data_IF_531851194739
#
_entry.id   IF_531851194739
#
_cell.length_a   1.000
_cell.length_b   1.000
_cell.length_c   1.000
_cell.angle_alpha   90.00
_cell.angle_beta   90.00
_cell.angle_gamma   90.00
#
_symmetry.space_group_name_H-M   'P 1'
#
loop_
_entity.id
_entity.type
_entity.pdbx_description
1 polymer ?
#
# COMPACT_ATOMS: atom_id res chain seq x y z
N UNK A 1 -16.76 -0.08 -45.59
CA UNK A 1 -15.62 0.77 -44.55
C UNK A 1 -15.11 0.08 -43.35
N UNK A 2 -14.51 -1.60 -43.54
CA UNK A 2 -14.42 -1.89 -42.13
C UNK A 2 -14.12 -2.62 -41.36
N UNK A 3 -14.07 -2.27 -40.16
CA UNK A 3 -13.94 -1.64 -39.12
C UNK A 3 -13.04 -3.01 -38.78
N UNK A 4 -11.36 -3.08 -38.53
CA UNK A 4 -10.85 -4.49 -38.28
C UNK A 4 -10.76 -4.48 -36.63
N UNK A 5 -11.13 -5.38 -36.08
CA UNK A 5 -11.13 -5.52 -34.63
C UNK A 5 -9.50 -5.86 -34.16
N UNK A 6 -9.02 -5.31 -33.80
CA UNK A 6 -7.55 -5.47 -33.47
C UNK A 6 -7.97 -6.07 -31.89
N UNK A 7 -7.15 -7.20 -31.92
CA UNK A 7 -7.44 -8.58 -30.89
C UNK A 7 -5.67 -7.78 -30.25
N UNK A 8 -5.68 -7.40 -29.30
CA UNK A 8 -4.34 -7.44 -28.67
C UNK A 8 -4.60 -8.63 -27.71
N UNK A 9 -3.59 -9.98 -28.27
CA UNK A 9 -3.39 -10.90 -27.70
C UNK A 9 -2.46 -10.18 -26.81
N UNK A 10 -2.58 -10.45 -25.16
CA UNK A 10 -1.96 -10.30 -24.06
C UNK A 10 -1.51 -11.30 -23.97
N UNK A 11 0.29 -11.45 -23.83
CA UNK A 11 0.59 -12.82 -23.24
C UNK A 11 0.41 -13.03 -21.58
N UNK A 12 -0.23 -13.40 -21.66
CA UNK A 12 -0.30 -14.75 -20.38
C UNK A 12 1.25 -14.91 -19.90
N UNK A 13 1.75 -13.72 -19.48
CA UNK A 13 3.40 -13.76 -18.60
C UNK A 13 2.79 -14.81 -17.20
N UNK A 14 2.54 -16.11 -17.48
CA UNK A 14 2.94 -17.11 -16.38
C UNK A 14 4.08 -17.01 -15.68
N UNK A 15 4.05 -16.23 -14.20
CA UNK A 15 4.70 -15.79 -13.29
C UNK A 15 4.60 -17.20 -13.16
N UNK A 16 6.24 -18.13 -12.79
CA UNK A 16 6.15 -19.33 -12.29
C UNK A 16 6.48 -19.09 -10.94
N UNK A 17 5.49 -18.63 -10.31
CA UNK A 17 5.44 -17.95 -8.45
C UNK A 17 5.62 -19.33 -7.96
N UNK A 18 7.11 -19.82 -7.91
CA UNK A 18 7.72 -20.91 -6.53
C UNK A 18 6.84 -19.77 -6.04
N UNK A 19 5.98 -20.97 -5.52
CA UNK A 19 4.91 -20.68 -3.91
C UNK A 19 6.52 -20.95 -3.11
N UNK A 20 6.74 -19.87 -1.95
CA UNK A 20 7.24 -19.53 -0.95
C UNK A 20 5.60 -19.82 -0.24
N UNK A 21 5.48 -21.22 -0.26
CA UNK A 21 4.30 -21.53 0.73
C UNK A 21 4.54 -20.36 2.12
N UNK A 22 4.00 -19.79 2.43
CA UNK A 22 3.77 -18.84 3.54
C UNK A 22 3.14 -20.29 4.50
N UNK A 23 3.27 -20.49 5.66
CA UNK A 23 2.61 -22.07 5.85
C UNK A 23 1.77 -21.17 7.39
N UNK A 24 0.96 -19.88 6.31
CA UNK A 24 -0.29 -19.49 7.06
C UNK A 24 -1.67 -20.04 6.29
N UNK A 25 -2.29 -21.15 7.18
CA UNK A 25 -3.62 -20.71 6.81
C UNK A 25 -4.63 -20.05 7.55
N UNK A 26 -5.77 -19.77 6.41
CA UNK A 26 -6.86 -19.66 7.84
C UNK A 26 -7.35 -20.50 8.48
N UNK A 27 -7.49 -20.01 9.64
CA UNK A 27 -7.70 -20.18 11.44
C UNK A 27 -9.22 -21.77 11.15
N UNK A 28 -9.89 -21.53 9.38
CA UNK A 28 -10.92 -22.63 9.45
C UNK A 28 -10.18 -23.82 8.55
N UNK A 29 -8.95 -23.61 8.47
CA UNK A 29 -8.40 -24.80 7.55
C UNK A 29 -8.74 -24.40 5.79
N UNK A 30 -9.58 -23.57 5.30
CA UNK A 30 -9.77 -23.34 4.27
C UNK A 30 -9.17 -22.39 3.50
N UNK A 31 -8.40 -22.42 2.39
CA UNK A 31 -7.83 -21.78 1.27
C UNK A 31 -8.75 -20.76 0.80
N UNK A 32 -8.44 -19.85 0.52
CA UNK A 32 -9.17 -18.61 -0.07
C UNK A 32 -8.94 -18.76 -1.45
N UNK A 33 -9.65 -19.53 -2.33
CA UNK A 33 -9.71 -19.78 -4.10
C UNK A 33 -10.87 -18.59 -3.94
N UNK A 34 -9.52 -17.76 -4.82
CA UNK A 34 -10.56 -16.43 -6.13
C UNK A 34 -10.19 -16.68 -7.40
N UNK A 35 -11.15 -17.41 -8.30
CA UNK A 35 -11.18 -18.13 -9.35
C UNK A 35 -11.27 -16.60 -10.38
N UNK A 36 -10.72 -16.65 -11.84
CA UNK A 36 -10.89 -15.42 -12.48
C UNK A 36 -11.89 -14.65 -12.82
N UNK A 37 -13.13 -15.56 -12.73
CA UNK A 37 -14.65 -15.05 -12.91
C UNK A 37 -14.96 -14.08 -11.83
N UNK A 38 -14.60 -14.08 -10.42
CA UNK A 38 -14.38 -13.35 -9.44
C UNK A 38 -13.94 -11.99 -9.34
N UNK A 39 -12.50 -12.29 -10.02
CA UNK A 39 -11.82 -11.51 -10.47
C UNK A 39 -12.66 -10.28 -11.58
N UNK A 40 -13.10 -10.98 -12.55
CA UNK A 40 -13.84 -10.30 -13.78
C UNK A 40 -14.94 -9.18 -13.49
N UNK A 41 -16.02 -10.33 -12.09
CA UNK A 41 -16.94 -10.12 -11.40
C UNK A 41 -16.84 -8.53 -10.24
N UNK A 42 -15.53 -8.63 -9.99
CA UNK A 42 -14.95 -7.22 -9.19
C UNK A 42 -14.30 -6.41 -10.04
N UNK A 43 -13.91 -6.45 -11.02
CA UNK A 43 -13.49 -5.16 -11.76
C UNK A 43 -14.44 -4.51 -12.63
N UNK A 44 -15.63 -5.31 -12.98
CA UNK A 44 -16.69 -4.83 -13.57
C UNK A 44 -17.89 -4.52 -12.73
N UNK A 45 -17.89 -4.83 -11.85
CA UNK A 45 -18.97 -4.07 -10.99
C UNK A 45 -19.11 -2.83 -10.58
N UNK A 46 -20.23 -2.29 -10.93
CA UNK A 46 -20.59 -0.74 -11.02
C UNK A 46 -20.63 -0.76 -9.45
N UNK A 47 -19.26 -0.13 -8.77
CA UNK A 47 -19.69 0.41 -7.14
C UNK A 47 -20.13 1.84 -7.35
N UNK A 48 -21.79 2.16 -7.57
CA UNK A 48 -21.61 3.58 -7.51
C UNK A 48 -21.32 4.52 -5.95
N UNK A 49 -20.39 4.33 -6.44
CA UNK A 49 -19.60 5.71 -5.29
C UNK A 49 -19.66 6.58 -5.14
N UNK A 50 -21.09 6.63 -4.52
CA UNK A 50 -21.49 8.16 -4.17
C UNK A 50 -20.11 8.75 -3.17
N UNK A 51 -19.31 9.09 -3.61
CA UNK A 51 -17.36 9.62 -3.10
C UNK A 51 -18.36 11.06 -2.13
N UNK A 52 -18.64 10.76 -0.85
CA UNK A 52 -18.52 11.60 0.28
C UNK A 52 -17.17 11.88 0.60
N UNK A 53 -17.07 13.26 0.11
CA UNK A 53 -15.85 13.85 0.27
C UNK A 53 -15.57 13.74 1.92
N UNK A 54 -14.97 13.34 2.34
CA UNK A 54 -13.84 13.18 3.79
C UNK A 54 -13.19 14.07 3.76
N UNK A 55 -13.77 15.89 3.89
CA UNK A 55 -13.12 17.07 4.29
C UNK A 55 -11.52 16.61 5.42
N UNK A 56 -10.85 16.83 5.14
CA UNK A 56 -9.10 16.33 5.50
C UNK A 56 -9.11 17.70 6.92
N UNK A 57 -8.41 17.51 7.81
CA UNK A 57 -8.53 18.62 8.76
C UNK A 57 -6.97 18.59 9.23
N UNK A 58 -6.36 20.09 9.11
CA UNK A 58 -5.26 20.45 8.94
C UNK A 58 -5.11 20.35 10.80
N UNK A 59 -5.60 19.87 11.34
CA UNK A 59 -5.06 19.82 12.91
C UNK A 59 -3.64 19.23 13.41
N UNK A 60 -3.28 18.18 12.48
CA UNK A 60 -1.77 17.83 12.66
C UNK A 60 -0.53 18.71 12.79
N UNK A 61 -1.07 20.28 11.47
CA UNK A 61 -0.13 21.16 12.20
C UNK A 61 0.29 21.65 12.74
N UNK A 62 -0.61 21.79 13.53
CA UNK A 62 -1.02 22.24 15.30
C UNK A 62 0.30 21.26 16.28
N UNK A 63 0.50 20.13 15.51
CA UNK A 63 1.25 19.14 16.68
C UNK A 63 2.93 19.32 15.88
N UNK A 64 3.41 19.45 17.02
CA UNK A 64 4.98 19.36 16.68
C UNK A 64 4.97 17.65 16.83
N UNK A 65 5.66 16.54 15.73
CA UNK A 65 4.99 15.67 15.55
C UNK A 65 6.79 14.70 15.85
N UNK A 66 7.72 15.90 16.01
CA UNK A 66 8.47 15.33 16.43
C UNK A 66 8.82 15.01 18.20
N UNK A 67 7.85 16.18 18.73
CA UNK A 67 7.54 15.82 20.26
C UNK A 67 7.65 14.80 20.66
N UNK A 68 8.18 14.54 22.00
CA UNK A 68 7.84 13.31 23.01
C UNK A 68 5.93 13.03 23.62
N UNK A 69 5.22 13.15 22.44
CA UNK A 69 3.81 12.83 22.28
C UNK A 69 3.75 12.01 22.21
N UNK A 70 2.51 11.11 22.94
CA UNK A 70 1.64 9.87 22.08
C UNK A 70 0.51 10.85 20.83
N UNK A 71 0.50 10.06 19.70
CA UNK A 71 -0.56 10.39 19.32
C UNK A 71 -1.15 9.27 17.85
N UNK A 72 -1.81 9.35 17.26
CA UNK A 72 -2.25 8.59 16.21
C UNK A 72 -2.74 9.28 15.00
N UNK A 73 -2.14 9.83 13.94
CA UNK A 73 -3.13 10.21 12.33
C UNK A 73 -2.79 9.22 11.61
N UNK A 74 -4.55 9.21 10.79
CA UNK A 74 -4.94 8.55 9.74
C UNK A 74 -4.73 9.48 8.98
N UNK A 75 -3.50 8.95 7.74
CA UNK A 75 -3.13 9.23 6.93
C UNK A 75 -3.71 8.96 5.23
N UNK A 76 -4.62 8.22 5.33
CA UNK A 76 -5.50 7.61 4.35
C UNK A 76 -5.43 5.66 4.40
N UNK A 77 -6.01 5.54 3.56
CA UNK A 77 -6.72 3.88 3.56
C UNK A 77 -5.90 3.13 5.33
N UNK A 78 -4.73 2.16 4.71
CA UNK A 78 -4.60 1.80 6.04
C UNK A 78 -3.40 2.14 6.40
N UNK A 79 -3.23 3.34 5.89
CA UNK A 79 -1.50 3.90 6.68
C UNK A 79 -1.84 4.89 7.97
N UNK A 80 -1.38 4.75 9.06
CA UNK A 80 -1.68 5.67 10.04
C UNK A 80 -0.24 6.13 10.58
N UNK A 81 0.26 7.26 10.97
CA UNK A 81 1.62 7.78 11.82
C UNK A 81 0.93 7.20 13.09
N UNK A 82 1.40 7.05 14.07
CA UNK A 82 1.52 6.61 15.28
C UNK A 82 2.78 6.45 16.05
N UNK A 83 2.67 7.79 16.88
CA UNK A 83 3.72 8.22 17.85
C UNK A 83 3.44 7.41 19.25
N UNK A 84 4.77 6.76 19.79
CA UNK A 84 4.09 5.55 21.00
C UNK A 84 5.42 5.85 22.01
N UNK A 85 5.51 6.48 23.35
CA UNK A 85 6.87 6.12 24.04
C UNK A 85 7.72 6.48 22.97
N UNK A 86 8.29 7.65 22.51
CA UNK A 86 9.09 7.82 21.86
C UNK A 86 9.75 7.28 20.71
N UNK A 87 8.89 6.25 20.24
CA UNK A 87 9.07 5.79 18.97
C UNK A 87 8.22 6.10 17.43
N UNK A 88 8.02 6.58 16.42
CA UNK A 88 7.16 6.85 15.68
C UNK A 88 7.21 5.72 14.62
N UNK A 89 5.80 5.06 13.99
CA UNK A 89 5.79 3.96 13.69
C UNK A 89 4.79 4.66 12.24
N UNK A 90 4.91 4.07 10.84
CA UNK A 90 3.87 4.42 10.23
C UNK A 90 3.86 2.56 9.40
N UNK A 91 2.05 2.68 9.40
CA UNK A 91 1.51 1.53 9.19
C UNK A 91 1.71 1.16 7.41
N UNK A 92 1.63 0.28 6.70
CA UNK A 92 0.64 0.22 5.50
C UNK A 92 1.14 1.03 4.85
N UNK A 93 2.27 2.12 4.43
CA UNK A 93 2.36 3.30 4.02
C UNK A 93 2.31 3.26 2.16
N UNK A 94 1.09 4.10 1.94
CA UNK A 94 0.73 3.99 0.58
C UNK A 94 0.68 5.89 0.17
N UNK A 95 1.52 6.11 -0.19
CA UNK A 95 1.16 7.71 -0.64
C UNK A 95 1.27 8.01 -2.39
N UNK A 96 1.42 6.79 -2.91
CA UNK A 96 0.92 6.62 -4.40
C UNK A 96 0.25 7.22 -4.93
N UNK A 97 -0.49 7.87 -6.06
CA UNK A 97 -1.80 8.17 -6.50
C UNK A 97 -2.28 7.06 -6.84
N UNK A 98 -2.23 6.09 -7.02
CA UNK A 98 -2.94 4.41 -7.41
C UNK A 98 -2.42 3.45 -6.48
N UNK A 99 -3.26 2.27 -6.66
CA UNK A 99 -2.60 0.93 -6.06
C UNK A 99 -2.12 0.44 -7.07
N UNK A 100 -1.07 0.19 -7.48
CA UNK A 100 -0.87 -0.36 -8.66
C UNK A 100 0.63 0.01 -9.15
N UNK A 101 1.29 -1.73 -9.54
CA UNK A 101 2.82 -1.31 -9.81
C UNK A 101 3.29 -0.29 -10.93
N UNK A 102 1.60 0.34 -11.68
CA UNK A 102 1.49 0.94 -13.27
C UNK A 102 1.64 2.68 -12.38
N UNK A 103 2.02 3.28 -13.13
CA UNK A 103 1.74 4.88 -12.82
C UNK A 103 0.29 4.95 -13.18
N UNK A 104 -0.25 4.76 -14.17
CA UNK A 104 -1.58 5.21 -14.97
C UNK A 104 -2.97 3.78 -15.37
N UNK A 105 -2.45 3.08 -14.33
CA UNK A 105 -3.49 1.95 -14.58
C UNK A 105 -3.42 1.15 -13.25
N UNK A 106 -5.05 1.16 -12.67
CA UNK A 106 -4.90 0.39 -11.24
C UNK A 106 -6.28 1.14 -10.80
N UNK A 107 -6.54 1.18 -9.47
CA UNK A 107 -7.55 2.05 -8.55
C UNK A 107 -6.87 2.88 -8.37
N UNK A 108 -7.35 4.04 -8.41
CA UNK A 108 -7.23 5.60 -7.97
C UNK A 108 -7.12 6.10 -6.55
N UNK A 109 -6.33 6.75 -6.10
CA UNK A 109 -6.84 7.06 -4.95
C UNK A 109 -7.75 8.34 -5.20
N UNK A 110 -8.68 8.31 -3.94
CA UNK A 110 -10.06 9.06 -3.79
C UNK A 110 -9.53 10.73 -3.21
N UNK A 111 -9.11 10.41 -1.54
CA UNK A 111 -8.56 11.45 -1.05
C UNK A 111 -7.16 11.58 -0.89
N UNK A 112 -6.79 12.28 -1.01
CA UNK A 112 -5.15 12.58 -0.78
C UNK A 112 -4.99 12.15 0.42
N UNK A 113 -3.37 12.17 0.64
CA UNK A 113 -2.71 11.96 2.17
C UNK A 113 -3.06 13.07 2.77
N UNK A 114 -3.70 12.49 4.13
CA UNK A 114 -3.95 13.52 5.02
C UNK A 114 -2.32 14.36 5.83
N UNK A 115 -1.33 13.67 5.38
CA UNK A 115 -0.04 14.19 6.12
C UNK A 115 0.86 14.22 4.54
N UNK A 116 1.20 15.04 3.91
CA UNK A 116 2.41 14.74 2.88
C UNK A 116 3.21 14.09 3.36
N UNK A 117 3.90 12.97 2.32
CA UNK A 117 5.30 12.27 2.54
C UNK A 117 6.52 13.00 3.50
N UNK A 118 6.74 14.10 2.47
CA UNK A 118 7.25 15.23 2.92
C UNK A 118 7.49 15.77 4.10
N UNK A 119 6.35 15.76 4.49
CA UNK A 119 6.05 16.17 5.97
C UNK A 119 6.45 15.38 6.91
N UNK A 120 6.61 13.84 6.94
CA UNK A 120 6.30 13.42 7.75
C UNK A 120 7.58 13.08 8.69
N UNK A 121 7.40 13.00 10.20
CA UNK A 121 8.67 12.74 11.12
C UNK A 121 9.67 11.82 10.85
N UNK A 122 10.49 11.95 11.48
CA UNK A 122 11.64 10.56 11.51
C UNK A 122 10.86 9.70 11.90
N UNK A 123 10.71 8.01 11.24
CA UNK A 123 9.92 7.04 11.63
C UNK A 123 11.17 6.18 11.91
N UNK A 124 11.37 5.55 12.66
CA UNK A 124 11.56 4.67 13.45
C UNK A 124 11.47 2.87 12.97
N UNK A 125 9.91 2.85 13.08
CA UNK A 125 9.79 1.41 12.62
C UNK A 125 8.26 1.52 10.98
N UNK A 126 8.85 1.23 10.20
CA UNK A 126 7.63 1.11 8.66
C UNK A 126 7.00 -0.53 9.31
N UNK A 127 6.19 -0.77 9.26
CA UNK A 127 4.90 -2.09 9.10
C UNK A 127 3.98 -2.35 7.98
N UNK A 128 4.27 -3.00 7.06
CA UNK A 128 3.48 -3.87 5.96
C UNK A 128 2.81 -5.07 6.09
N UNK A 129 1.10 -4.73 6.32
CA UNK A 129 0.46 -5.80 6.59
C UNK A 129 0.64 -7.23 5.84
N UNK A 130 0.00 -6.98 4.48
CA UNK A 130 0.72 -7.58 3.38
C UNK A 130 1.07 -7.50 1.69
N UNK A 131 1.12 -8.27 0.43
CA UNK A 131 1.75 -7.23 -0.21
C UNK A 131 0.60 -7.31 -1.46
N UNK A 132 -0.55 -6.91 -1.20
CA UNK A 132 -1.25 -6.05 -2.06
C UNK A 132 -0.77 -4.58 -2.69
N UNK A 133 -1.00 -3.73 -3.46
CA UNK A 133 -0.52 -2.61 -4.33
C UNK A 133 -0.86 -1.35 -2.98
N UNK A 134 -2.25 -1.81 -2.27
CA UNK A 134 -2.89 -0.29 -1.53
C UNK A 134 -2.24 -0.64 -0.11
N UNK A 135 -1.18 -1.76 0.17
CA UNK A 135 -0.41 -2.00 1.96
C UNK A 135 0.51 -1.86 1.18
N UNK A 136 1.20 -2.79 0.21
CA UNK A 136 2.92 -2.58 0.00
C UNK A 136 3.11 -1.81 -1.35
N UNK A 137 3.33 -0.25 -1.10
CA UNK A 137 3.43 0.36 -2.01
C UNK A 137 4.99 0.72 -2.17
N UNK A 138 5.89 -0.11 -3.22
CA UNK A 138 7.08 -0.30 -3.06
C UNK A 138 7.69 1.37 -3.12
N UNK A 139 7.15 2.26 -3.89
CA UNK A 139 7.72 3.69 -4.40
C UNK A 139 7.88 4.86 -2.98
N UNK A 140 6.38 4.10 -2.36
CA UNK A 140 6.62 4.49 -1.24
C UNK A 140 7.73 4.32 0.13
N UNK A 141 7.89 3.12 -0.15
CA UNK A 141 8.55 2.43 0.91
C UNK A 141 10.04 2.79 0.78
N UNK A 142 10.46 2.88 -0.70
CA UNK A 142 11.36 3.69 -1.07
C UNK A 142 11.79 4.78 -0.87
N UNK A 143 10.97 5.62 -1.12
CA UNK A 143 10.84 7.54 -0.64
C UNK A 143 11.76 7.01 1.09
N UNK A 144 10.65 6.75 1.68
CA UNK A 144 10.92 6.44 2.86
C UNK A 144 11.83 5.99 3.65
N UNK A 145 12.79 5.00 3.22
CA UNK A 145 13.46 4.40 3.53
C UNK A 145 14.92 5.14 3.11
N UNK A 146 14.94 6.39 1.62
CA UNK A 146 16.02 7.44 1.56
C UNK A 146 16.23 8.27 2.52
N UNK A 147 14.99 9.08 3.46
CA UNK A 147 14.91 9.55 4.37
C UNK A 147 14.65 9.11 5.75
N UNK A 148 14.70 7.88 5.86
CA UNK A 148 14.88 7.13 7.03
C UNK A 148 15.53 5.92 6.94
N UNK A 149 16.93 5.89 6.66
CA UNK A 149 18.09 4.97 6.58
C UNK A 149 17.94 3.82 7.66
N UNK A 150 17.75 4.37 8.74
CA UNK A 150 17.69 3.48 9.92
C UNK A 150 16.28 3.01 10.39
N UNK A 151 15.59 3.18 10.22
CA UNK A 151 13.93 2.50 10.15
C UNK A 151 13.96 1.54 9.92
N UNK A 152 13.25 0.33 10.83
CA UNK A 152 13.14 -0.84 10.96
C UNK A 152 12.41 -1.08 9.88
N UNK A 153 11.97 -1.95 8.37
CA UNK A 153 11.13 -2.47 7.45
C UNK A 153 10.49 -4.04 8.41
N UNK A 154 9.18 -4.13 9.13
CA UNK A 154 8.44 -5.00 9.23
C UNK A 154 7.57 -5.51 8.41
N UNK A 155 7.93 -6.71 7.74
CA UNK A 155 7.43 -7.23 6.30
C UNK A 155 6.57 -8.54 6.68
N UNK A 156 5.88 -8.77 5.81
CA UNK A 156 5.61 -10.21 5.74
C UNK A 156 6.74 -11.00 5.09
N UNK A 157 6.77 -12.37 5.47
CA UNK A 157 8.04 -13.41 5.54
C UNK A 157 7.69 -13.56 4.06
N UNK A 158 8.90 -13.49 3.40
CA UNK A 158 9.18 -13.39 1.81
C UNK A 158 9.38 -11.66 1.19
N UNK A 159 8.84 -11.17 1.27
CA UNK A 159 8.70 -9.69 1.20
C UNK A 159 10.23 -8.90 0.85
N UNK A 160 11.16 -9.61 1.78
CA UNK A 160 12.58 -8.66 1.89
C UNK A 160 13.11 -8.95 0.60
N UNK A 161 12.73 -10.08 -0.04
CA UNK A 161 13.66 -10.31 -1.30
C UNK A 161 13.44 -8.87 -2.44
N UNK A 162 11.56 -8.50 -1.88
CA UNK A 162 11.23 -7.63 -2.82
C UNK A 162 11.78 -5.95 -2.57
N UNK A 163 11.78 -6.29 -1.65
CA UNK A 163 12.32 -4.99 -1.06
C UNK A 163 13.76 -4.69 -1.11
N UNK A 164 14.84 -5.30 -0.72
CA UNK A 164 15.89 -5.72 -1.38
C UNK A 164 16.18 -5.36 -2.83
N UNK A 165 15.72 -6.06 -3.90
CA UNK A 165 15.93 -5.20 -5.06
C UNK A 165 15.31 -4.05 -5.75
N UNK A 166 14.14 -3.37 -4.98
CA UNK A 166 14.26 -2.05 -4.80
C UNK A 166 14.94 -1.05 -4.00
N UNK A 167 16.28 -1.76 -3.74
CA UNK A 167 16.97 -0.49 -2.80
C UNK A 167 16.91 -0.25 -1.29
N UNK A 168 15.50 -1.16 -0.99
CA UNK A 168 15.70 -1.02 0.85
C UNK A 168 16.03 -2.36 1.52
N UNK A 169 16.97 -1.56 2.14
CA UNK A 169 18.21 -2.57 2.70
C UNK A 169 17.65 -3.32 4.52
#
# INVERSE_FOLDING_TARGET
MKLTTFWMLFPALFFNTSQIFAEYENTNGKPIEKSFKDLLEWSTSDVDTKIDFIELSDDWKDLNLEADNNYAIWIGHSTFLIKKNGYTILTDPVFSERASPFKNIGPKRLIPPAIPIDSLPNIDFVTVSHNHYDHLDTASLKEIYINNSDAIFLVPAGDKKLLQRKGIK
#
